data_IF_591173554013
#
_entry.id   IF_591173554013
#
_cell.length_a   1.000
_cell.length_b   1.000
_cell.length_c   1.000
_cell.angle_alpha   90.00
_cell.angle_beta   90.00
_cell.angle_gamma   90.00
#
_symmetry.space_group_name_H-M   'P 1'
#
loop_
_entity.id
_entity.type
_entity.pdbx_description
1 polymer ?
#
# COMPACT_ATOMS: atom_id res chain seq x y z
N UNK A 1 5.79 38.59 12.70
CA UNK A 1 5.01 37.54 12.65
C UNK A 1 5.53 36.26 12.47
N UNK A 2 5.66 35.34 13.78
CA UNK A 2 6.47 34.16 13.67
C UNK A 2 5.98 33.20 12.56
N UNK A 3 6.82 32.41 11.76
CA UNK A 3 5.89 31.88 11.04
C UNK A 3 6.02 30.22 11.45
N UNK A 4 5.31 29.83 12.07
CA UNK A 4 4.85 28.12 12.60
C UNK A 4 5.09 26.98 11.49
N UNK A 5 6.43 26.94 10.87
CA UNK A 5 6.59 25.90 9.99
C UNK A 5 6.24 24.68 10.76
N UNK A 6 5.36 24.04 10.48
CA UNK A 6 4.11 22.88 10.77
C UNK A 6 5.34 21.61 10.28
N UNK A 7 6.64 21.11 11.30
CA UNK A 7 7.13 20.01 11.49
C UNK A 7 6.24 19.11 10.09
N UNK A 8 7.29 18.45 9.46
CA UNK A 8 6.69 17.75 8.27
C UNK A 8 7.71 16.29 9.33
N UNK A 9 7.35 15.55 10.33
CA UNK A 9 7.29 14.51 10.75
C UNK A 9 7.62 13.43 9.15
N UNK A 10 8.70 12.69 9.16
CA UNK A 10 8.41 11.39 8.21
C UNK A 10 7.81 10.38 9.00
N UNK A 11 6.56 10.30 8.91
CA UNK A 11 5.85 9.50 9.43
C UNK A 11 5.89 8.42 8.62
N UNK A 12 6.49 6.83 9.17
CA UNK A 12 5.99 5.91 8.14
C UNK A 12 5.14 5.19 7.76
N UNK A 13 4.66 5.37 6.68
CA UNK A 13 3.52 4.85 5.84
C UNK A 13 2.89 3.35 6.70
N UNK A 14 3.75 2.66 6.23
CA UNK A 14 3.09 1.51 6.42
C UNK A 14 4.36 0.24 6.73
N UNK A 15 4.41 -0.30 7.85
CA UNK A 15 5.25 -1.41 8.17
C UNK A 15 4.72 -2.61 7.45
N UNK A 16 5.57 -3.37 7.25
CA UNK A 16 5.36 -4.88 6.26
C UNK A 16 5.87 -5.81 6.64
N UNK A 17 5.48 -6.88 7.67
CA UNK A 17 5.51 -7.79 8.19
C UNK A 17 5.28 -9.21 7.91
N UNK A 18 6.34 -10.41 7.71
CA UNK A 18 5.68 -11.25 7.14
C UNK A 18 5.81 -12.54 8.58
N UNK A 19 4.59 -13.20 8.95
CA UNK A 19 4.77 -14.09 9.69
C UNK A 19 3.54 -15.38 9.12
N UNK A 20 4.52 -16.46 9.67
CA UNK A 20 3.56 -17.62 9.31
C UNK A 20 3.33 -17.86 8.20
N UNK A 21 3.83 -17.54 6.78
CA UNK A 21 3.68 -17.57 5.61
C UNK A 21 2.53 -16.57 5.45
N UNK A 22 1.83 -15.57 6.24
CA UNK A 22 1.44 -14.66 5.53
C UNK A 22 1.87 -13.36 5.61
N UNK A 23 1.66 -12.24 4.69
CA UNK A 23 2.01 -10.78 4.78
C UNK A 23 1.03 -10.12 5.80
N UNK A 24 1.20 -9.46 6.49
CA UNK A 24 0.90 -8.09 7.27
C UNK A 24 1.03 -6.53 7.05
N UNK A 25 0.20 -5.96 6.97
CA UNK A 25 0.51 -4.48 6.70
C UNK A 25 -0.11 -3.83 7.63
N UNK A 26 1.04 -3.02 8.67
CA UNK A 26 0.25 -2.17 9.46
C UNK A 26 0.51 -0.80 9.35
N UNK A 27 -0.77 0.13 9.19
CA UNK A 27 -0.44 1.45 8.69
C UNK A 27 0.39 2.48 10.35
N UNK A 28 1.29 3.45 10.30
CA UNK A 28 0.75 4.40 11.08
C UNK A 28 -0.21 5.27 11.32
N UNK A 29 -0.61 5.49 12.42
CA UNK A 29 -1.93 6.43 13.04
C UNK A 29 -1.85 7.48 12.81
N UNK A 30 -0.73 8.41 12.04
CA UNK A 30 -0.78 9.61 11.44
C UNK A 30 -0.27 9.40 9.95
N UNK A 31 -0.76 8.08 9.24
CA UNK A 31 -0.46 8.39 7.94
C UNK A 31 -2.01 8.81 7.00
N UNK A 32 -1.84 9.79 6.67
CA UNK A 32 -3.46 10.48 5.86
C UNK A 32 -4.19 9.65 5.12
N UNK A 33 -3.38 8.86 4.41
CA UNK A 33 -3.61 8.18 3.11
C UNK A 33 -3.24 6.18 3.58
N UNK A 34 -4.02 6.17 4.41
CA UNK A 34 -4.20 5.11 5.34
C UNK A 34 -5.16 3.93 5.02
N UNK A 35 -6.40 5.02 4.38
CA UNK A 35 -7.55 3.89 4.22
C UNK A 35 -7.30 3.79 2.78
N UNK A 36 -6.65 4.80 1.45
CA UNK A 36 -6.53 4.65 0.11
C UNK A 36 -5.69 3.84 -0.32
N UNK A 37 -4.43 3.39 0.27
CA UNK A 37 -3.47 2.22 0.85
C UNK A 37 -4.27 1.15 1.32
N UNK A 38 -4.86 0.90 1.91
CA UNK A 38 -5.91 -0.36 2.57
C UNK A 38 -6.32 -1.24 1.38
N UNK A 39 -7.09 0.06 0.80
CA UNK A 39 -8.23 -0.61 -0.32
C UNK A 39 -6.93 -0.98 -1.46
N UNK A 40 -6.18 -0.48 -1.90
CA UNK A 40 -5.03 -0.70 -2.62
C UNK A 40 -4.42 -2.24 -2.29
N UNK A 41 -3.81 -2.43 -0.93
CA UNK A 41 -3.33 -3.27 -0.93
C UNK A 41 -4.86 -4.75 -0.75
N UNK A 42 -5.86 -4.49 -0.26
CA UNK A 42 -6.60 -5.34 -0.55
C UNK A 42 -7.00 -5.64 -1.82
N UNK A 43 -7.46 -5.12 -3.03
CA UNK A 43 -7.36 -5.26 -3.99
C UNK A 43 -5.96 -6.31 -5.06
N UNK A 44 -4.88 -5.88 -4.78
CA UNK A 44 -3.89 -6.62 -4.75
C UNK A 44 -3.72 -7.94 -4.38
N UNK A 45 -4.19 -8.25 -3.03
CA UNK A 45 -4.34 -9.18 -2.52
C UNK A 45 -5.38 -10.14 -3.23
N UNK A 46 -6.56 -9.87 -3.89
CA UNK A 46 -7.50 -10.09 -4.65
C UNK A 46 -7.42 -10.67 -5.90
N UNK A 47 -5.82 -10.45 -6.44
CA UNK A 47 -4.90 -10.87 -7.67
C UNK A 47 -4.95 -12.65 -7.40
N UNK A 48 -5.30 -13.39 -7.04
CA UNK A 48 -5.43 -15.00 -6.97
C UNK A 48 -4.15 -15.37 -8.30
N UNK A 49 -3.56 -16.32 -7.93
CA UNK A 49 -2.11 -16.72 -9.06
C UNK A 49 -3.15 -17.47 -9.37
N UNK A 50 -2.99 -18.10 -10.75
CA UNK A 50 -3.82 -18.85 -11.71
C UNK A 50 -2.35 -20.02 -11.46
N UNK A 51 -2.63 -21.15 -12.29
CA UNK A 51 -1.82 -22.19 -12.05
C UNK A 51 -0.51 -21.51 -13.94
N UNK A 52 -1.21 -20.36 -14.43
CA UNK A 52 -0.03 -19.58 -15.29
C UNK A 52 0.41 -18.50 -14.24
N UNK A 53 0.10 -18.41 -13.38
CA UNK A 53 0.71 -17.10 -12.26
C UNK A 53 -0.85 -15.98 -12.22
N UNK A 54 0.07 -14.99 -12.38
CA UNK A 54 -0.71 -13.66 -11.82
C UNK A 54 -1.36 -13.02 -13.32
N UNK A 55 -2.89 -13.04 -12.79
CA UNK A 55 -3.65 -12.44 -14.34
C UNK A 55 -3.59 -10.71 -14.05
N UNK A 56 -3.52 -9.88 -15.18
CA UNK A 56 -2.79 -8.63 -15.84
C UNK A 56 -3.99 -7.49 -14.86
N UNK A 57 -3.51 -6.61 -14.27
CA UNK A 57 -4.61 -5.78 -13.24
C UNK A 57 -4.99 -4.48 -14.53
N UNK A 58 -4.49 -4.42 -15.49
CA UNK A 58 -4.83 -3.54 -16.83
C UNK A 58 -4.51 -4.65 -18.23
N UNK A 59 -5.76 -5.25 -18.56
CA UNK A 59 -6.10 -5.80 -19.29
C UNK A 59 -5.34 -5.32 -20.83
N UNK A 60 -5.02 -4.41 -20.85
CA UNK A 60 -4.24 -3.33 -21.82
C UNK A 60 -2.79 -3.18 -21.74
N UNK A 61 -2.22 -3.50 -22.71
CA UNK A 61 -0.78 -2.92 -22.91
C UNK A 61 -0.70 -1.32 -22.75
N UNK A 62 0.11 -1.00 -21.64
CA UNK A 62 0.77 0.20 -22.16
C UNK A 62 1.67 0.57 -22.88
N UNK A 63 0.87 1.06 -24.22
CA UNK A 63 1.96 1.49 -25.11
C UNK A 63 3.09 2.46 -24.61
N UNK A 64 4.11 2.24 -25.57
CA UNK A 64 5.40 2.78 -25.06
C UNK A 64 5.13 4.35 -25.49
#
# INVERSE_FOLDING_TARGET
TMATARLRFLFLAAKIVRHAGGVLVRYSDHYAEKESMARLMDRLRAITSTARGFTPVLATALRP
#
